data_IF_820833445436
#
_entry.id   IF_820833445436
#
_cell.length_a   1.000
_cell.length_b   1.000
_cell.length_c   1.000
_cell.angle_alpha   90.00
_cell.angle_beta   90.00
_cell.angle_gamma   90.00
#
_symmetry.space_group_name_H-M   'P 1'
#
loop_
_entity.id
_entity.type
_entity.pdbx_description
1 polymer ?
#
# COMPACT_ATOMS: atom_id res chain seq x y z
N UNK A 1 5.82 41.64 -39.22
CA UNK A 1 5.06 40.78 -38.24
C UNK A 1 4.68 39.54 -38.27
N UNK A 2 5.62 38.47 -37.92
CA UNK A 2 5.12 36.65 -38.08
C UNK A 2 4.15 36.35 -37.59
N UNK A 3 2.99 36.39 -38.43
CA UNK A 3 1.92 35.66 -37.02
C UNK A 3 2.52 34.52 -36.62
N UNK A 4 1.98 34.05 -35.74
CA UNK A 4 2.13 33.15 -34.51
C UNK A 4 1.10 32.15 -35.32
N UNK A 5 1.66 31.03 -35.06
CA UNK A 5 0.57 30.00 -36.07
C UNK A 5 -0.19 29.54 -34.76
N UNK A 6 -1.19 29.30 -34.63
CA UNK A 6 -2.40 28.99 -33.31
C UNK A 6 -1.96 27.57 -32.87
N UNK A 7 -1.30 26.76 -33.74
CA UNK A 7 -0.81 25.21 -32.94
C UNK A 7 0.53 25.60 -32.87
N UNK A 8 1.43 26.45 -31.93
CA UNK A 8 2.61 26.24 -31.87
C UNK A 8 2.14 24.88 -30.46
N UNK A 9 2.40 23.54 -31.04
CA UNK A 9 3.03 22.86 -30.12
C UNK A 9 4.36 22.73 -29.66
N UNK A 10 4.40 21.93 -28.69
CA UNK A 10 6.40 22.17 -28.06
C UNK A 10 6.73 20.80 -29.49
N UNK A 11 7.72 21.14 -30.14
CA UNK A 11 8.56 20.20 -31.24
C UNK A 11 8.25 18.60 -30.05
N UNK A 12 7.76 17.58 -30.81
CA UNK A 12 7.23 16.16 -30.46
C UNK A 12 9.36 15.57 -29.87
N UNK A 13 9.14 15.19 -28.67
CA UNK A 13 10.08 14.68 -28.36
C UNK A 13 10.37 13.76 -29.09
N UNK A 14 12.26 13.46 -29.79
CA UNK A 14 12.67 13.05 -30.78
C UNK A 14 12.12 11.01 -30.13
N UNK A 15 11.99 10.36 -30.72
CA UNK A 15 11.37 9.22 -31.37
C UNK A 15 11.87 8.38 -31.64
N UNK A 16 12.47 7.21 -31.25
CA UNK A 16 12.76 5.90 -31.93
C UNK A 16 11.34 4.78 -32.03
N UNK A 17 12.40 3.78 -32.97
CA UNK A 17 11.26 3.19 -33.35
C UNK A 17 11.06 1.61 -32.12
N UNK A 18 11.92 1.74 -31.12
CA UNK A 18 10.80 1.26 -29.51
C UNK A 18 10.25 2.26 -29.17
N UNK A 19 9.92 3.87 -29.09
CA UNK A 19 9.14 4.26 -28.43
C UNK A 19 8.12 4.66 -29.51
N UNK A 20 8.16 4.52 -30.71
CA UNK A 20 7.19 4.14 -31.68
C UNK A 20 6.41 3.01 -31.28
N UNK A 21 6.80 1.56 -31.08
CA UNK A 21 6.52 0.47 -30.97
C UNK A 21 5.62 0.44 -29.64
N UNK A 22 6.07 1.03 -28.21
CA UNK A 22 5.17 1.63 -27.33
C UNK A 22 3.86 2.23 -27.81
N UNK A 23 4.06 3.36 -28.35
CA UNK A 23 3.12 4.06 -28.47
C UNK A 23 2.15 2.91 -29.25
N UNK A 24 2.14 2.73 -30.35
CA UNK A 24 1.87 1.52 -30.91
C UNK A 24 1.03 0.08 -29.92
N UNK A 25 1.57 -0.05 -29.13
CA UNK A 25 1.34 -1.22 -28.06
C UNK A 25 -0.23 -0.69 -27.00
N UNK A 26 -0.01 0.88 -26.54
CA UNK A 26 -0.66 1.46 -25.98
C UNK A 26 -2.09 1.15 -26.03
N UNK A 27 -2.66 0.85 -27.37
CA UNK A 27 -4.29 0.62 -27.52
C UNK A 27 -4.41 -0.58 -28.07
N UNK A 28 -3.49 -1.91 -28.52
CA UNK A 28 -4.03 -2.83 -28.62
C UNK A 28 -5.21 -3.77 -28.44
N UNK A 29 -5.91 -3.92 -29.11
CA UNK A 29 -7.25 -5.01 -28.48
C UNK A 29 -6.64 -6.05 -27.91
N UNK A 30 -7.00 -6.16 -26.57
CA UNK A 30 -7.17 -7.68 -26.00
C UNK A 30 -6.60 -8.73 -26.67
N UNK A 31 -7.49 -8.67 -27.39
CA UNK A 31 -8.17 -10.41 -28.77
C UNK A 31 -7.15 -10.19 -29.49
N UNK A 32 -5.83 -9.41 -29.30
CA UNK A 32 -4.77 -9.28 -30.59
C UNK A 32 -3.48 -9.33 -30.39
N UNK A 33 -3.43 -8.51 -28.96
CA UNK A 33 -2.50 -8.97 -28.05
C UNK A 33 -2.17 -10.18 -27.24
N UNK A 34 -3.02 -10.51 -26.71
CA UNK A 34 -3.07 -12.06 -25.85
C UNK A 34 -2.55 -13.41 -26.74
N UNK A 35 -2.79 -13.15 -27.77
CA UNK A 35 -2.14 -14.57 -28.53
C UNK A 35 -0.84 -14.17 -29.01
N UNK A 36 -0.31 -12.88 -29.20
CA UNK A 36 0.70 -12.52 -29.89
C UNK A 36 1.58 -13.15 -28.07
N UNK A 37 1.43 -12.55 -27.03
CA UNK A 37 2.13 -13.08 -25.95
C UNK A 37 2.22 -14.45 -25.57
N UNK A 38 1.59 -15.21 -26.05
CA UNK A 38 1.04 -16.71 -26.15
C UNK A 38 2.20 -17.46 -27.01
N UNK A 39 2.47 -16.62 -27.75
CA UNK A 39 3.19 -17.56 -28.40
C UNK A 39 4.89 -17.22 -28.09
N UNK A 40 4.98 -15.85 -27.31
CA UNK A 40 6.35 -15.49 -26.58
C UNK A 40 6.56 -16.52 -25.40
N UNK A 41 5.68 -17.26 -25.16
CA UNK A 41 6.11 -17.88 -24.17
C UNK A 41 5.81 -19.60 -24.36
N UNK A 42 6.71 -19.87 -25.39
CA UNK A 42 6.67 -22.03 -25.45
C UNK A 42 7.06 -22.35 -24.54
N UNK A 43 6.26 -22.75 -23.45
CA UNK A 43 6.66 -23.77 -22.71
C UNK A 43 5.95 -25.07 -22.73
N UNK A 44 7.18 -26.14 -23.00
CA UNK A 44 6.48 -27.79 -23.47
C UNK A 44 5.79 -28.06 -22.29
N UNK A 45 5.42 -29.98 -22.41
CA UNK A 45 4.91 -29.94 -21.19
C UNK A 45 5.38 -30.37 -20.24
N UNK A 46 6.95 -30.67 -20.30
CA UNK A 46 7.72 -31.04 -19.34
C UNK A 46 7.89 -29.49 -18.74
N UNK A 47 7.98 -28.91 -19.08
CA UNK A 47 7.97 -27.09 -18.39
C UNK A 47 7.32 -26.67 -17.51
N UNK A 48 5.82 -27.19 -18.30
CA UNK A 48 4.76 -26.77 -17.43
C UNK A 48 4.57 -27.72 -16.53
N UNK A 49 5.14 -29.00 -16.50
CA UNK A 49 4.80 -29.38 -15.41
C UNK A 49 5.75 -29.55 -14.36
N UNK A 50 6.76 -29.19 -14.51
CA UNK A 50 8.16 -28.47 -13.44
C UNK A 50 7.29 -27.12 -12.46
N UNK A 51 7.22 -26.22 -13.42
CA UNK A 51 6.17 -24.89 -13.35
C UNK A 51 5.12 -25.01 -12.24
N UNK A 52 4.64 -26.09 -12.14
CA UNK A 52 3.12 -26.54 -11.72
C UNK A 52 3.71 -26.85 -10.12
N UNK A 53 4.28 -28.30 -10.53
CA UNK A 53 5.23 -28.31 -9.08
C UNK A 53 5.51 -27.64 -8.45
N UNK A 54 6.75 -26.67 -8.93
CA UNK A 54 7.23 -25.89 -8.20
C UNK A 54 5.95 -24.20 -7.27
N UNK A 55 5.55 -24.14 -8.19
CA UNK A 55 3.62 -23.61 -7.67
C UNK A 55 3.40 -24.09 -6.49
N UNK A 56 2.89 -25.43 -6.72
CA UNK A 56 2.18 -26.11 -5.68
C UNK A 56 2.80 -25.97 -4.28
N UNK A 57 4.53 -26.19 -3.94
CA UNK A 57 4.77 -26.28 -3.13
C UNK A 57 5.16 -25.07 -2.55
N UNK A 58 5.50 -23.68 -3.13
CA UNK A 58 5.09 -23.00 -2.86
C UNK A 58 3.69 -22.47 -1.85
N UNK A 59 2.89 -22.84 -2.24
CA UNK A 59 1.41 -21.92 -2.01
C UNK A 59 1.55 -23.34 -0.48
N UNK A 60 1.66 -24.58 -0.44
CA UNK A 60 2.00 -25.10 0.71
C UNK A 60 2.16 -25.36 1.75
N UNK A 61 3.76 -24.46 1.63
CA UNK A 61 4.91 -23.79 2.23
C UNK A 61 4.11 -22.49 2.89
N UNK A 62 3.66 -22.29 1.98
CA UNK A 62 3.10 -20.46 2.98
C UNK A 62 1.59 -20.66 3.69
N UNK A 63 0.77 -21.67 2.93
CA UNK A 63 -0.01 -22.16 3.99
C UNK A 63 0.29 -23.23 5.52
N UNK A 64 1.30 -24.18 5.78
CA UNK A 64 1.58 -24.46 6.87
C UNK A 64 2.13 -23.54 7.44
N UNK A 65 2.71 -22.43 6.68
CA UNK A 65 3.30 -21.11 8.20
C UNK A 65 2.17 -20.57 8.32
N UNK A 66 1.43 -19.84 7.55
CA UNK A 66 0.22 -19.26 7.89
C UNK A 66 -0.72 -19.11 8.96
N UNK A 67 -1.01 -20.96 9.47
CA UNK A 67 -1.39 -21.61 10.85
C UNK A 67 -0.83 -20.77 12.24
N UNK A 68 0.23 -20.14 12.13
CA UNK A 68 0.92 -19.32 13.45
C UNK A 68 0.08 -17.83 13.41
N UNK A 69 -0.84 -18.17 13.67
CA UNK A 69 -1.80 -16.80 13.86
C UNK A 69 -1.54 -15.86 14.91
N UNK A 70 -0.12 -15.16 14.22
CA UNK A 70 0.14 -14.07 15.19
C UNK A 70 -0.19 -12.60 15.11
N UNK A 71 -0.67 -12.17 16.34
CA UNK A 71 -0.82 -10.43 16.37
C UNK A 71 -2.64 -10.21 16.28
N UNK A 72 -2.89 -10.78 14.96
CA UNK A 72 -4.60 -10.09 14.74
C UNK A 72 -5.44 -10.82 15.54
N UNK A 73 -5.32 -12.25 15.77
CA UNK A 73 -6.35 -12.95 16.61
C UNK A 73 -5.91 -12.81 18.38
N UNK A 74 -4.69 -12.31 18.61
CA UNK A 74 -4.43 -11.79 19.63
C UNK A 74 -5.23 -9.94 20.72
N UNK A 75 -5.28 -9.33 18.81
CA UNK A 75 -5.53 -7.84 19.26
C UNK A 75 -6.79 -8.12 19.44
N UNK A 76 -7.92 -8.89 18.44
CA UNK A 76 -9.36 -8.76 18.68
C UNK A 76 -9.65 -9.53 20.05
N UNK A 77 -9.09 -10.37 20.79
CA UNK A 77 -9.46 -11.24 21.59
C UNK A 77 -8.90 -9.66 22.98
N UNK A 78 -7.66 -9.32 23.28
CA UNK A 78 -7.57 -7.79 23.74
C UNK A 78 -8.39 -7.06 24.02
N UNK A 79 -9.46 -6.38 22.74
CA UNK A 79 -10.11 -6.03 22.72
C UNK A 79 -11.70 -6.24 22.35
N UNK A 80 -11.74 -7.46 22.89
CA UNK A 80 -13.07 -8.08 22.91
C UNK A 80 -14.14 -7.80 21.98
N UNK A 81 -13.71 -7.56 20.99
CA UNK A 81 -13.99 -6.96 19.60
C UNK A 81 -14.46 -8.72 18.70
N UNK A 82 -15.45 -7.91 18.35
CA UNK A 82 -16.28 -8.85 17.46
C UNK A 82 -15.60 -8.82 15.83
N UNK A 83 -15.77 -10.22 14.81
CA UNK A 83 -15.08 -10.32 13.74
C UNK A 83 -15.38 -8.84 12.98
N UNK A 84 -16.50 -8.66 12.90
CA UNK A 84 -17.22 -7.23 12.48
C UNK A 84 -16.55 -5.97 12.97
N UNK A 85 -16.44 -6.03 14.33
CA UNK A 85 -15.71 -4.97 14.65
C UNK A 85 -14.25 -4.43 14.42
N UNK A 86 -13.83 -6.30 14.19
CA UNK A 86 -12.19 -5.71 13.78
C UNK A 86 -11.97 -5.43 12.33
N UNK A 87 -13.03 -5.92 11.68
CA UNK A 87 -12.98 -5.58 9.92
C UNK A 87 -13.50 -3.80 9.89
N UNK A 88 -14.28 -3.43 10.26
CA UNK A 88 -14.36 -1.85 10.58
C UNK A 88 -13.11 -0.95 11.08
N UNK A 89 -12.69 -1.65 12.66
CA UNK A 89 -11.88 -0.70 12.53
C UNK A 89 -10.26 -0.96 11.94
N UNK A 90 -9.89 -1.94 10.93
CA UNK A 90 -8.80 -2.51 10.28
C UNK A 90 -9.14 -1.62 9.37
N UNK A 91 -10.35 -1.61 8.75
CA UNK A 91 -10.58 -0.72 7.78
C UNK A 91 -10.78 0.85 7.84
N UNK A 92 -10.74 1.47 9.01
CA UNK A 92 -10.64 2.67 9.88
C UNK A 92 -8.92 3.25 9.40
N UNK A 93 -8.18 1.97 10.47
CA UNK A 93 -6.72 2.28 10.53
C UNK A 93 -5.98 2.15 9.61
N UNK A 94 -6.56 1.43 8.30
CA UNK A 94 -5.89 1.58 7.19
C UNK A 94 -6.54 2.77 6.04
N UNK A 95 -7.36 3.49 6.29
CA UNK A 95 -7.48 4.68 5.97
C UNK A 95 -6.57 5.97 6.49
N UNK A 96 -6.78 5.42 7.86
CA UNK A 96 -5.45 6.34 9.01
C UNK A 96 -4.19 6.02 8.51
N UNK A 97 -3.82 5.16 8.25
CA UNK A 97 -2.40 4.81 7.76
C UNK A 97 -1.91 5.33 6.41
N UNK A 98 -2.64 5.71 5.58
CA UNK A 98 -2.80 6.66 3.88
C UNK A 98 -2.74 7.85 4.19
N UNK A 99 -3.14 8.75 5.51
CA UNK A 99 -2.78 9.91 5.82
C UNK A 99 -1.39 10.08 6.18
N UNK A 100 -0.49 11.06 5.44
CA UNK A 100 0.95 10.88 6.03
C UNK A 100 1.46 11.85 7.10
N UNK A 101 0.47 12.81 7.07
CA UNK A 101 0.84 13.54 8.27
C UNK A 101 0.02 12.90 10.04
N UNK A 102 0.94 13.06 10.66
CA UNK A 102 0.06 11.94 12.03
C UNK A 102 -0.57 13.37 12.96
N UNK A 103 -0.14 14.86 12.22
CA UNK A 103 -1.43 15.63 13.40
C UNK A 103 -2.55 16.09 12.50
N UNK A 104 -2.78 15.64 11.30
CA UNK A 104 -3.76 15.31 10.72
C UNK A 104 -4.55 14.20 10.82
N UNK A 105 -3.93 13.23 10.65
CA UNK A 105 -4.67 12.08 11.31
C UNK A 105 -5.27 11.92 12.70
N UNK A 106 -4.16 12.59 13.70
CA UNK A 106 -4.73 12.45 15.48
C UNK A 106 -5.88 13.40 15.50
N UNK A 107 -5.86 14.27 14.49
CA UNK A 107 -6.79 15.48 14.16
C UNK A 107 -8.29 14.59 13.61
N UNK A 108 -8.11 14.19 12.83
CA UNK A 108 -9.44 12.98 12.33
C UNK A 108 -9.68 12.32 13.12
N UNK A 109 -8.79 11.42 13.85
CA UNK A 109 -9.43 10.59 15.01
C UNK A 109 -9.84 11.02 16.05
N UNK A 110 -9.65 11.94 16.46
CA UNK A 110 -10.10 12.98 17.88
C UNK A 110 -11.75 13.82 17.02
N UNK A 111 -11.65 13.98 15.66
CA UNK A 111 -12.90 14.76 15.30
C UNK A 111 -14.05 13.96 14.80
N UNK A 112 -13.38 12.96 14.50
CA UNK A 112 -14.41 11.31 14.26
C UNK A 112 -14.88 10.94 15.69
N UNK A 113 -14.21 10.62 16.47
CA UNK A 113 -14.59 10.38 18.16
C UNK A 113 -15.14 10.86 19.11
N UNK A 114 -15.44 12.44 18.90
CA UNK A 114 -15.21 13.21 19.99
C UNK A 114 -16.63 13.74 19.64
N UNK A 115 -17.16 13.46 18.56
CA UNK A 115 -18.61 14.85 18.25
C UNK A 115 -19.70 13.58 18.21
N UNK A 116 -20.81 13.69 18.71
CA UNK A 116 -22.28 13.23 18.35
C UNK A 116 -22.90 13.44 17.18
N UNK A 117 -21.78 13.86 15.92
CA UNK A 117 -22.54 14.17 15.01
C UNK A 117 -21.56 13.63 13.73
N UNK A 118 -21.81 12.41 13.83
CA UNK A 118 -21.50 11.72 12.87
C UNK A 118 -22.50 11.80 11.21
N UNK A 119 -23.32 12.48 11.39
CA UNK A 119 -24.49 12.75 10.51
C UNK A 119 -23.60 13.40 8.88
N UNK A 120 -22.95 14.98 9.29
CA UNK A 120 -22.58 15.84 8.51
C UNK A 120 -21.21 15.60 7.59
N UNK A 121 -20.15 14.79 8.20
CA UNK A 121 -18.87 14.88 7.74
C UNK A 121 -18.50 13.47 7.34
N UNK A 122 -19.22 12.02 6.80
CA UNK A 122 -19.35 10.92 6.11
C UNK A 122 -19.83 10.42 4.69
N UNK A 123 -20.46 11.53 4.41
CA UNK A 123 -21.31 11.54 3.15
C UNK A 123 -20.55 11.49 1.92
N UNK A 124 -18.87 11.57 2.12
CA UNK A 124 -18.09 11.86 0.98
C UNK A 124 -17.17 11.36 0.45
N UNK A 125 -16.75 10.31 0.95
CA UNK A 125 -16.05 9.51 1.12
C UNK A 125 -15.84 7.41 0.62
N UNK A 126 -15.64 7.39 -0.70
CA UNK A 126 -15.79 6.00 -1.31
C UNK A 126 -14.84 5.17 -0.43
N UNK A 127 -13.97 5.77 0.07
CA UNK A 127 -12.53 5.18 -0.07
C UNK A 127 -12.23 4.65 1.17
N UNK A 128 -13.48 4.47 2.16
CA UNK A 128 -13.36 3.55 3.37
C UNK A 128 -13.75 2.41 3.46
N UNK A 129 -14.29 1.72 2.51
CA UNK A 129 -14.53 0.03 2.27
C UNK A 129 -13.80 0.00 1.10
N UNK A 130 -12.95 -0.14 0.55
CA UNK A 130 -12.20 -0.71 -0.73
C UNK A 130 -11.65 -1.78 -0.10
N UNK A 131 -11.46 -1.77 1.02
CA UNK A 131 -10.72 -3.49 1.39
C UNK A 131 -11.22 -4.38 2.54
N UNK A 132 -12.38 -3.75 3.12
CA UNK A 132 -13.40 -4.23 3.41
C UNK A 132 -13.82 -5.85 3.49
N UNK A 133 -14.10 -6.06 1.99
CA UNK A 133 -14.08 -7.84 1.79
C UNK A 133 -12.68 -8.52 1.98
N UNK A 134 -11.47 -7.22 1.69
CA UNK A 134 -10.37 -8.52 2.10
C UNK A 134 -9.87 -8.38 3.61
N UNK A 135 -10.11 -7.61 4.72
CA UNK A 135 -10.22 -7.50 5.87
C UNK A 135 -11.25 -8.70 6.79
N UNK A 136 -12.81 -8.75 5.79
CA UNK A 136 -13.87 -9.19 5.74
C UNK A 136 -13.36 -10.83 6.33
N UNK A 137 -12.50 -11.28 4.57
CA UNK A 137 -12.09 -12.71 3.98
C UNK A 137 -10.88 -12.92 5.35
N UNK A 138 -10.14 -12.26 5.99
CA UNK A 138 -9.26 -12.30 6.92
C UNK A 138 -9.22 -12.78 8.15
N UNK A 139 -10.45 -12.24 8.62
CA UNK A 139 -10.74 -12.19 10.27
C UNK A 139 -12.13 -12.91 10.31
N UNK A 140 -12.77 -13.82 9.15
CA UNK A 140 -13.79 -14.24 9.19
C UNK A 140 -14.48 -15.59 8.50
N UNK A 141 -12.61 -15.99 7.47
CA UNK A 141 -12.61 -16.87 6.45
C UNK A 141 -14.14 -16.66 5.37
N UNK A 142 -14.58 -16.15 5.21
CA UNK A 142 -15.89 -15.50 4.77
C UNK A 142 -15.55 -14.37 3.64
N UNK A 143 -16.21 -14.58 2.63
CA UNK A 143 -15.85 -13.01 1.58
C UNK A 143 -17.71 -12.27 2.05
N UNK A 144 -17.19 -10.94 3.02
CA UNK A 144 -17.69 -9.97 3.45
C UNK A 144 -18.46 -9.29 1.99
N UNK A 145 -19.92 -8.96 1.71
CA UNK A 145 -20.62 -8.75 0.34
C UNK A 145 -20.58 -7.50 1.18
N UNK A 146 -19.60 -6.33 1.44
CA UNK A 146 -20.15 -5.22 1.85
C UNK A 146 -20.92 -4.16 0.51
N UNK A 147 -22.25 -4.06 0.53
CA UNK A 147 -23.03 -3.49 0.04
C UNK A 147 -23.70 -2.22 0.44
N UNK A 148 -24.14 -1.52 -0.21
CA UNK A 148 -24.48 -0.24 0.65
C UNK A 148 -25.05 0.36 1.38
N UNK A 149 -25.82 -0.78 1.81
CA UNK A 149 -26.48 -1.55 2.94
C UNK A 149 -25.65 -1.00 4.02
N UNK A 150 -24.08 -1.70 3.72
CA UNK A 150 -22.66 -1.43 4.83
C UNK A 150 -22.83 -0.32 5.55
N UNK A 151 -22.64 0.83 4.47
CA UNK A 151 -22.49 2.09 5.02
C UNK A 151 -23.34 2.57 6.28
N UNK A 152 -24.84 2.29 6.51
CA UNK A 152 -25.58 2.49 7.63
C UNK A 152 -25.13 1.52 9.04
N UNK A 153 -24.39 0.04 8.66
CA UNK A 153 -23.62 -1.08 9.58
C UNK A 153 -22.82 -0.48 10.47
N UNK A 154 -21.64 0.29 9.35
CA UNK A 154 -20.52 0.74 10.09
C UNK A 154 -20.64 1.86 11.04
N UNK A 155 -21.56 2.70 11.17
CA UNK A 155 -21.59 3.40 11.42
C UNK A 155 -22.17 3.18 13.16
N UNK A 156 -23.32 2.46 12.94
CA UNK A 156 -24.21 1.36 14.03
C UNK A 156 -23.04 0.58 15.10
N UNK A 157 -21.47 -0.05 14.26
CA UNK A 157 -20.97 -0.73 14.47
C UNK A 157 -19.61 -0.18 15.42
N UNK A 158 -19.46 1.12 14.71
CA UNK A 158 -18.21 2.49 15.30
C UNK A 158 -19.14 2.55 16.50
N UNK A 159 -20.23 3.50 16.54
CA UNK A 159 -21.03 3.51 17.35
C UNK A 159 -21.34 2.24 18.68
N UNK A 160 -21.48 1.15 18.57
CA UNK A 160 -21.55 0.08 19.84
C UNK A 160 -20.01 -0.03 20.41
N UNK A 161 -18.94 0.14 19.60
CA UNK A 161 -17.73 0.08 19.94
C UNK A 161 -17.27 0.80 20.98
N UNK A 162 -17.47 1.83 20.25
CA UNK A 162 -17.72 3.25 21.77
C UNK A 162 -18.44 3.38 22.62
N UNK A 163 -19.41 2.98 22.32
CA UNK A 163 -20.47 2.78 23.83
C UNK A 163 -20.20 2.05 24.56
N UNK A 164 -19.39 0.84 24.03
CA UNK A 164 -19.47 -0.53 25.16
C UNK A 164 -18.19 -0.09 25.40
N UNK A 165 -16.71 0.71 25.15
CA UNK A 165 -15.58 0.45 25.46
C UNK A 165 -15.44 1.95 26.05
N UNK A 166 -16.06 3.25 25.62
CA UNK A 166 -15.72 4.72 25.80
C UNK A 166 -14.17 4.91 25.02
N UNK A 167 -14.35 6.05 24.53
CA UNK A 167 -13.72 6.86 23.42
C UNK A 167 -12.42 6.70 23.66
N UNK A 168 -11.63 6.70 24.44
CA UNK A 168 -10.49 6.68 24.52
C UNK A 168 -9.91 5.13 24.51
N UNK A 169 -10.49 4.11 24.95
CA UNK A 169 -10.27 2.81 24.18
C UNK A 169 -10.22 2.70 23.09
N UNK A 170 -11.36 2.70 22.36
CA UNK A 170 -11.36 2.92 20.59
C UNK A 170 -10.21 3.13 20.32
N UNK A 171 -9.90 4.22 20.78
CA UNK A 171 -8.86 5.32 20.51
C UNK A 171 -7.61 4.56 20.37
N UNK A 172 -7.37 4.07 21.67
CA UNK A 172 -5.88 3.02 21.98
C UNK A 172 -5.96 1.81 20.61
N UNK A 173 -7.20 1.30 20.47
CA UNK A 173 -7.80 -0.05 19.86
C UNK A 173 -6.99 0.73 17.95
N UNK A 174 -7.33 1.71 17.71
CA UNK A 174 -7.12 2.66 16.52
C UNK A 174 -5.49 2.39 15.99
N UNK A 175 -5.08 2.91 17.53
CA UNK A 175 -3.56 3.08 17.38
C UNK A 175 -2.71 2.05 17.23
N UNK A 176 -3.67 0.82 17.85
CA UNK A 176 -2.46 -0.70 18.17
C UNK A 176 -2.87 -1.24 16.63
N UNK A 177 -3.51 -1.06 16.43
CA UNK A 177 -4.56 -1.73 14.76
C UNK A 177 -3.41 -0.85 13.54
N UNK A 178 -3.15 0.60 13.69
CA UNK A 178 -2.48 1.36 12.83
C UNK A 178 -0.89 0.69 13.13
N UNK A 179 -0.87 0.17 14.40
CA UNK A 179 1.13 -0.12 14.93
C UNK A 179 1.38 -1.28 14.01
N UNK A 180 -0.22 -2.51 13.88
CA UNK A 180 0.44 -3.85 13.71
C UNK A 180 0.29 -3.57 12.14
N UNK A 181 -0.66 -3.19 11.28
CA UNK A 181 -0.56 -2.90 10.11
C UNK A 181 1.11 -2.14 9.75
N UNK A 182 1.41 -0.94 10.43
CA UNK A 182 2.48 -0.09 10.12
C UNK A 182 3.55 -1.09 10.28
N UNK A 183 3.81 -2.02 10.84
CA UNK A 183 4.66 -2.97 11.13
C UNK A 183 5.03 -3.83 10.31
N UNK A 184 3.64 -4.16 9.45
CA UNK A 184 3.89 -5.23 8.40
C UNK A 184 4.19 -4.62 6.91
N UNK A 185 3.32 -3.23 6.92
CA UNK A 185 3.75 -2.55 5.74
C UNK A 185 4.52 -1.40 5.76
N UNK A 186 5.38 -0.78 6.68
CA UNK A 186 6.42 -0.24 6.85
C UNK A 186 7.31 -0.61 7.89
N UNK A 187 8.95 -0.91 6.89
CA UNK A 187 10.15 -1.29 7.64
C UNK A 187 10.66 -0.54 8.78
N UNK A 188 10.83 0.59 8.57
CA UNK A 188 10.65 1.53 9.63
C UNK A 188 10.55 2.93 8.95
N UNK A 189 10.00 3.85 10.13
CA UNK A 189 9.78 5.12 10.22
C UNK A 189 10.49 5.96 10.00
N UNK A 190 12.27 5.87 9.69
CA UNK A 190 13.04 6.19 9.19
C UNK A 190 13.63 5.60 8.35
N UNK A 191 14.44 5.74 6.82
CA UNK A 191 15.84 4.64 6.50
C UNK A 191 16.33 4.25 7.36
N UNK A 192 17.09 4.93 8.64
CA UNK A 192 17.93 4.22 9.23
C UNK A 192 17.36 2.94 10.18
N UNK A 193 16.38 3.35 10.45
CA UNK A 193 15.51 1.91 11.21
C UNK A 193 15.25 1.13 10.41
N UNK A 194 14.52 1.42 8.91
CA UNK A 194 14.22 0.14 8.17
C UNK A 194 15.88 -0.61 8.24
N UNK A 195 16.70 0.23 7.76
CA UNK A 195 18.21 -0.24 7.54
C UNK A 195 18.44 -1.34 8.61
N UNK A 196 18.70 -0.72 9.94
CA UNK A 196 18.72 -1.61 10.76
C UNK A 196 17.86 -2.49 11.27
N UNK A 197 16.54 -2.82 10.85
CA UNK A 197 15.73 -3.78 11.02
C UNK A 197 15.91 -5.08 9.77
N UNK A 198 16.59 -4.19 8.94
CA UNK A 198 16.84 -5.48 7.37
C UNK A 198 18.05 -6.00 7.76
N UNK A 199 19.09 -5.42 8.53
CA UNK A 199 20.06 -6.47 9.10
C UNK A 199 19.73 -7.51 10.31
N UNK A 200 18.54 -7.46 10.65
CA UNK A 200 18.61 -8.53 12.01
C UNK A 200 17.84 -9.25 11.80
N UNK A 201 18.24 -10.53 12.53
CA UNK A 201 17.66 -11.77 12.17
C UNK A 201 17.68 -12.67 11.18
N UNK A 202 16.04 -12.76 10.75
CA UNK A 202 15.72 -13.62 9.73
C UNK A 202 15.58 -12.33 8.58
N UNK A 203 15.63 -11.20 8.89
CA UNK A 203 15.81 -10.18 7.81
C UNK A 203 16.91 -10.66 6.65
N UNK A 204 18.01 -10.70 7.38
CA UNK A 204 19.45 -10.60 6.80
C UNK A 204 19.72 -11.54 5.81
N UNK A 205 18.83 -12.21 5.41
CA UNK A 205 18.71 -13.37 4.38
C UNK A 205 18.36 -13.06 3.06
N UNK A 206 17.61 -11.36 3.25
CA UNK A 206 17.06 -10.91 2.07
C UNK A 206 18.02 -9.40 1.79
N UNK A 207 17.73 -9.34 0.29
CA UNK A 207 18.13 -8.06 -0.43
C UNK A 207 16.69 -7.10 -0.19
N UNK A 208 17.35 -5.72 -0.23
CA UNK A 208 16.21 -5.19 -0.11
C UNK A 208 16.17 -3.78 -0.69
N UNK A 209 15.18 -3.51 -1.29
CA UNK A 209 15.13 -2.20 -2.05
C UNK A 209 14.01 -1.20 -1.60
N UNK A 210 14.26 -0.11 -0.63
CA UNK A 210 13.59 0.61 0.23
C UNK A 210 12.63 1.58 -0.77
N UNK A 211 11.14 1.57 -0.15
CA UNK A 211 10.33 2.58 -1.17
C UNK A 211 9.96 3.45 -0.16
N UNK A 212 10.42 4.81 -0.19
CA UNK A 212 10.46 6.12 0.62
C UNK A 212 8.56 6.41 0.84
N UNK A 213 7.75 5.74 -0.10
CA UNK A 213 6.35 6.19 0.11
C UNK A 213 6.15 7.75 -0.64
N UNK A 214 6.78 8.69 -0.77
CA UNK A 214 6.67 9.33 -1.71
C UNK A 214 5.79 9.71 -2.55
N UNK A 215 4.93 10.02 -2.92
CA UNK A 215 4.10 10.19 -4.31
C UNK A 215 3.46 11.09 -4.66
N UNK A 216 2.87 11.39 -6.02
CA UNK A 216 2.10 12.33 -6.22
C UNK A 216 2.57 13.79 -5.96
N UNK A 217 3.12 14.69 -5.99
CA UNK A 217 3.59 15.86 -5.33
C UNK A 217 2.45 17.10 -6.32
N UNK A 218 1.67 17.63 -4.91
CA UNK A 218 0.82 18.40 -5.42
C UNK A 218 1.20 19.82 -5.26
N UNK A 219 2.19 19.91 -4.62
CA UNK A 219 2.84 21.53 -4.96
C UNK A 219 4.54 21.16 -5.15
N UNK A 220 5.09 21.87 -5.28
CA UNK A 220 6.30 22.47 -5.41
C UNK A 220 7.10 22.48 -4.28
N UNK A 221 6.92 22.39 -3.07
CA UNK A 221 6.90 22.23 -1.67
C UNK A 221 6.82 20.86 -1.38
N UNK A 222 5.70 20.29 -1.79
CA UNK A 222 6.01 18.51 -1.35
C UNK A 222 6.68 17.75 -2.83
N UNK A 223 6.86 18.36 -3.97
CA UNK A 223 8.32 17.73 -4.44
C UNK A 223 9.71 18.07 -4.34
N UNK A 224 9.87 19.43 -3.17
CA UNK A 224 11.14 19.55 -2.89
C UNK A 224 11.39 18.53 -1.16
N UNK A 225 10.23 18.65 -0.64
CA UNK A 225 10.62 17.50 0.58
C UNK A 225 10.75 15.67 0.18
N UNK A 226 9.86 15.80 -0.45
CA UNK A 226 10.45 14.16 -1.36
C UNK A 226 11.66 13.95 -1.60
N UNK A 227 12.31 15.17 -2.30
CA UNK A 227 13.83 14.70 -2.95
C UNK A 227 14.40 15.18 -2.32
N UNK A 228 14.55 15.78 -1.22
CA UNK A 228 15.14 16.18 0.01
C UNK A 228 15.38 14.29 0.65
N UNK A 229 13.97 13.97 0.82
CA UNK A 229 13.71 12.44 1.62
C UNK A 229 14.22 11.20 0.76
N UNK A 230 14.79 11.29 -0.67
CA UNK A 230 15.21 10.37 -1.25
C UNK A 230 16.87 10.71 -1.78
N UNK A 231 17.29 12.00 -1.25
CA UNK A 231 18.52 11.85 -1.43
C UNK A 231 19.26 11.41 0.02
N UNK A 232 18.69 11.53 1.47
CA UNK A 232 18.95 11.59 2.43
C UNK A 232 19.30 9.94 2.60
N UNK A 233 17.77 9.24 1.99
CA UNK A 233 17.78 8.21 2.44
C UNK A 233 18.38 7.15 1.01
N UNK A 234 19.56 7.80 -0.03
CA UNK A 234 20.45 7.47 -1.06
C UNK A 234 21.70 7.68 -0.20
N UNK A 235 21.56 8.71 0.17
CA UNK A 235 22.83 8.83 0.89
C UNK A 235 23.50 7.83 2.51
N UNK A 236 22.32 7.49 2.91
CA UNK A 236 22.38 6.57 4.08
C UNK A 236 22.47 5.14 3.79
N UNK A 237 21.94 4.97 2.87
CA UNK A 237 21.97 3.65 1.65
C UNK A 237 23.06 3.26 1.52
N UNK A 238 23.58 4.12 0.65
CA UNK A 238 25.41 4.11 -0.11
C UNK A 238 26.49 4.39 0.98
N UNK A 239 26.17 4.37 2.42
CA UNK A 239 27.11 4.34 3.33
C UNK A 239 27.09 3.50 4.21
N UNK A 240 25.87 2.23 4.30
CA UNK A 240 25.93 1.09 4.67
C UNK A 240 26.36 0.29 3.24
N UNK A 241 26.14 0.20 2.04
CA UNK A 241 26.79 -0.73 0.96
C UNK A 241 27.40 -0.94 1.46
N UNK A 242 28.66 -0.26 1.93
CA UNK A 242 30.35 -0.67 2.04
C UNK A 242 30.63 -1.43 1.23
N UNK A 243 30.54 -0.56 -0.36
CA UNK A 243 31.05 -1.11 -1.29
C UNK A 243 30.77 -2.07 -1.78
N UNK A 244 29.87 -2.78 -1.35
CA UNK A 244 28.83 -4.48 -2.06
C UNK A 244 28.77 -4.13 -3.48
N UNK A 245 28.77 -4.82 -4.27
CA UNK A 245 28.24 -5.06 -5.69
C UNK A 245 26.31 -4.53 -5.35
N UNK A 246 26.25 -4.11 -6.85
CA UNK A 246 24.85 -3.30 -6.85
C UNK A 246 23.91 -4.54 -6.58
N UNK A 247 24.17 -5.70 -7.15
CA UNK A 247 22.98 -6.57 -6.49
C UNK A 247 22.84 -7.21 -5.51
N UNK A 248 23.99 -6.97 -4.85
CA UNK A 248 24.24 -7.22 -3.12
C UNK A 248 23.84 -6.12 -2.20
N UNK A 249 24.17 -4.61 -2.57
CA UNK A 249 24.04 -3.77 -1.80
C UNK A 249 22.18 -3.33 -1.58
N UNK A 250 21.82 -3.17 -0.53
CA UNK A 250 20.46 -2.70 -0.16
C UNK A 250 20.46 -1.26 -1.64
N UNK A 251 19.01 -0.93 -2.40
CA UNK A 251 18.72 0.27 -3.00
C UNK A 251 17.83 0.88 -2.92
N UNK A 252 17.29 1.71 -3.55
CA UNK A 252 15.81 2.34 -3.50
C UNK A 252 15.32 2.70 -4.34
N UNK A 253 13.98 2.89 -4.64
CA UNK A 253 12.59 3.01 -5.44
C UNK A 253 12.27 4.28 -5.49
N UNK A 254 11.93 5.11 -6.83
CA UNK A 254 11.94 6.13 -6.62
C UNK A 254 10.76 6.70 -7.83
N UNK A 255 9.62 6.87 -7.82
CA UNK A 255 8.62 7.40 -7.80
C UNK A 255 8.24 8.93 -8.28
N UNK A 256 8.40 9.16 -10.06
CA UNK A 256 8.87 9.95 -10.87
C UNK A 256 7.81 11.12 -10.28
N UNK A 257 6.75 10.84 -10.16
CA UNK A 257 5.24 11.75 -9.76
C UNK A 257 5.37 12.41 -8.24
N UNK A 258 6.38 11.74 -7.47
CA UNK A 258 6.69 12.51 -6.24
C UNK A 258 8.50 13.77 -6.51
N UNK A 259 8.87 13.80 -7.31
CA UNK A 259 10.14 14.80 -8.16
C UNK A 259 9.15 16.21 -8.65
N UNK A 260 8.28 15.99 -9.71
CA UNK A 260 7.62 17.33 -9.90
C UNK A 260 5.92 17.00 -10.21
N UNK A 261 5.09 17.99 -9.74
CA UNK A 261 3.76 18.47 -9.72
C UNK A 261 3.25 17.91 -10.97
N UNK A 262 3.82 17.92 -12.04
CA UNK A 262 3.08 18.06 -13.15
C UNK A 262 3.46 17.33 -14.11
#
# INVERSE_FOLDING_TARGET
MAASSPFLAAAAAPSDALREALEQAWFVPESDHVPTLLREIPLDSVQRAAVLEAAVDLVERVRLRAENHGAMEAFMREYDLSSEEGVVLMCLAEALLRIPDNETSEALIADKLAGADWESHLGRSESLFVNASTWGLMLTGRMVRVGQSARSDFRSVLARIANKSGEPVVRLAIRQAMRIMGHQYVMGRTIAAAMERAEKKSNRRYRYSFDMLGEAALTATDAQRYREAYSAAIAAIGRAAGGREIFDAPSISVKLSALHPR
#
